data_IF_925155546767
#
_entry.id   IF_925155546767
#
_cell.length_a   1.000
_cell.length_b   1.000
_cell.length_c   1.000
_cell.angle_alpha   90.00
_cell.angle_beta   90.00
_cell.angle_gamma   90.00
#
_symmetry.space_group_name_H-M   'P 1'
#
loop_
_entity.id
_entity.type
_entity.pdbx_description
1 polymer ?
#
# COMPACT_ATOMS: atom_id res chain seq x y z
N UNK A 1 -11.65 -41.24 -0.82
CA UNK A 1 -10.41 -39.99 -0.44
C UNK A 1 -10.64 -39.48 -2.35
N UNK A 2 -10.42 -38.50 -2.57
CA UNK A 2 -10.55 -38.11 -4.31
C UNK A 2 -9.09 -38.52 -4.65
N UNK A 3 -8.66 -38.48 -5.81
CA UNK A 3 -7.33 -38.92 -6.23
C UNK A 3 -6.25 -38.03 -6.41
N UNK A 4 -5.25 -38.51 -5.98
CA UNK A 4 -4.14 -37.55 -5.34
C UNK A 4 -4.03 -36.75 -6.94
N UNK A 5 -3.82 -35.59 -6.83
CA UNK A 5 -3.35 -34.45 -8.24
C UNK A 5 -1.77 -34.67 -8.40
N UNK A 6 -2.02 -35.14 -9.65
CA UNK A 6 -0.73 -35.63 -10.41
C UNK A 6 0.30 -34.53 -10.74
N UNK A 7 1.16 -34.79 -10.44
CA UNK A 7 2.50 -33.36 -11.13
C UNK A 7 2.55 -33.48 -12.80
N UNK A 8 2.60 -32.21 -12.84
CA UNK A 8 3.05 -31.78 -14.28
C UNK A 8 4.30 -32.53 -15.12
N UNK A 9 4.51 -33.01 -15.87
CA UNK A 9 5.32 -34.28 -16.73
C UNK A 9 6.08 -33.34 -17.17
N UNK A 10 6.38 -32.47 -17.02
CA UNK A 10 7.64 -31.47 -17.83
C UNK A 10 8.92 -31.33 -17.14
N UNK A 11 8.73 -31.83 -15.86
CA UNK A 11 9.76 -31.50 -14.59
C UNK A 11 10.42 -33.00 -14.21
N UNK A 12 11.46 -32.93 -13.44
CA UNK A 12 12.15 -34.74 -12.89
C UNK A 12 12.38 -34.51 -11.75
N UNK A 13 12.95 -35.28 -10.83
CA UNK A 13 13.47 -35.07 -9.47
C UNK A 13 14.70 -34.87 -9.68
N UNK A 14 15.42 -34.72 -10.75
CA UNK A 14 16.93 -34.69 -10.86
C UNK A 14 16.97 -32.57 -10.86
N UNK A 15 15.96 -32.21 -12.10
CA UNK A 15 15.42 -31.03 -12.35
C UNK A 15 15.22 -29.76 -10.74
N UNK A 16 14.71 -30.74 -10.26
CA UNK A 16 13.64 -30.37 -8.64
C UNK A 16 15.27 -29.35 -7.96
N UNK A 17 15.98 -30.85 -7.68
CA UNK A 17 17.32 -30.98 -6.99
C UNK A 17 18.09 -29.92 -7.22
N UNK A 18 18.24 -29.92 -8.79
CA UNK A 18 18.87 -28.45 -9.20
C UNK A 18 18.72 -27.39 -8.87
N UNK A 19 16.91 -26.79 -9.04
CA UNK A 19 16.24 -25.93 -8.85
C UNK A 19 16.55 -25.34 -6.90
N UNK A 20 16.36 -26.22 -6.28
CA UNK A 20 16.59 -26.32 -4.62
C UNK A 20 18.17 -25.79 -4.51
N UNK A 21 19.10 -26.56 -4.78
CA UNK A 21 20.89 -26.02 -4.92
C UNK A 21 20.80 -24.48 -5.15
N UNK A 22 20.16 -24.30 -6.29
CA UNK A 22 19.64 -22.54 -6.60
C UNK A 22 19.04 -21.66 -6.40
N UNK A 23 18.22 -22.16 -5.22
CA UNK A 23 17.20 -21.24 -4.78
C UNK A 23 18.00 -20.70 -3.78
N UNK A 24 17.80 -19.15 -3.44
CA UNK A 24 17.88 -18.45 -2.22
C UNK A 24 17.09 -17.95 -0.53
N UNK A 25 15.75 -18.83 -1.57
CA UNK A 25 14.34 -19.04 -0.48
C UNK A 25 14.40 -20.12 -0.01
N UNK A 26 14.49 -20.31 1.35
CA UNK A 26 14.65 -21.37 1.95
C UNK A 26 13.49 -22.28 2.18
N UNK A 27 12.49 -21.87 2.07
CA UNK A 27 11.04 -22.55 2.13
C UNK A 27 10.74 -22.88 0.82
N UNK A 28 11.48 -21.96 -0.48
CA UNK A 28 11.11 -22.69 -1.59
C UNK A 28 11.90 -23.75 -2.12
N UNK A 29 13.24 -23.93 -1.29
CA UNK A 29 14.20 -25.05 -1.20
C UNK A 29 13.37 -26.24 -0.61
N UNK A 30 13.13 -26.38 0.42
CA UNK A 30 12.19 -27.29 1.30
C UNK A 30 11.21 -27.82 0.49
N UNK A 31 10.56 -26.54 -0.31
CA UNK A 31 9.29 -27.13 -1.04
C UNK A 31 9.77 -27.56 -2.24
N UNK A 32 10.66 -27.80 -3.17
CA UNK A 32 11.44 -28.08 -4.13
C UNK A 32 11.85 -30.07 -3.55
N UNK A 33 12.49 -29.81 -2.71
CA UNK A 33 12.86 -31.14 -1.95
C UNK A 33 11.82 -32.04 -2.11
N UNK A 34 10.28 -31.70 -1.18
CA UNK A 34 9.62 -32.74 -0.87
C UNK A 34 8.90 -32.85 -2.33
N UNK A 35 8.83 -32.22 -3.12
CA UNK A 35 8.17 -32.28 -4.64
C UNK A 35 9.23 -33.12 -5.39
N UNK A 36 10.36 -32.87 -5.18
CA UNK A 36 11.39 -34.12 -6.00
C UNK A 36 11.52 -35.39 -5.23
N UNK A 37 10.88 -35.90 -4.26
CA UNK A 37 10.48 -36.97 -3.46
C UNK A 37 9.61 -37.89 -3.91
N UNK A 38 8.24 -36.95 -4.30
CA UNK A 38 7.60 -37.80 -4.86
C UNK A 38 7.12 -37.81 -6.55
N UNK A 39 8.23 -37.08 -7.28
CA UNK A 39 8.86 -37.30 -8.55
C UNK A 39 9.93 -38.33 -8.55
N UNK A 40 10.77 -38.63 -7.49
CA UNK A 40 11.19 -40.21 -7.74
C UNK A 40 10.22 -41.20 -7.18
N UNK A 41 9.37 -41.34 -6.99
CA UNK A 41 8.27 -42.31 -6.71
C UNK A 41 7.93 -42.42 -5.16
N UNK A 42 8.28 -41.50 -4.65
CA UNK A 42 8.09 -41.52 -3.27
C UNK A 42 6.38 -41.20 -2.73
N UNK A 43 6.02 -41.81 -1.51
CA UNK A 43 4.54 -41.87 -0.76
C UNK A 43 4.64 -40.15 -0.82
N UNK A 44 3.62 -39.62 -0.68
CA UNK A 44 2.89 -38.10 -0.52
C UNK A 44 3.24 -37.95 1.13
N UNK A 45 3.31 -39.18 1.89
CA UNK A 45 3.43 -38.64 3.31
C UNK A 45 5.00 -38.90 3.60
N UNK A 46 5.69 -39.09 2.80
CA UNK A 46 7.09 -39.28 2.75
C UNK A 46 7.50 -37.56 2.75
N UNK A 47 6.88 -37.05 1.46
CA UNK A 47 7.09 -35.83 0.68
C UNK A 47 7.18 -34.77 2.02
N UNK A 48 5.97 -35.00 2.80
CA UNK A 48 5.22 -34.11 4.00
C UNK A 48 5.77 -34.19 5.05
N UNK A 49 6.89 -35.25 5.45
CA UNK A 49 7.32 -35.78 6.49
C UNK A 49 9.10 -34.75 6.15
N UNK A 50 9.65 -35.05 4.75
CA UNK A 50 10.85 -33.80 4.33
C UNK A 50 10.53 -32.17 4.22
N UNK A 51 8.84 -32.16 4.12
CA UNK A 51 8.84 -30.71 3.62
C UNK A 51 8.06 -29.88 5.26
N UNK A 52 8.21 -30.96 6.71
CA UNK A 52 7.50 -30.71 7.35
C UNK A 52 6.31 -30.00 8.03
N UNK A 53 5.60 -30.51 7.04
CA UNK A 53 4.50 -30.06 6.75
C UNK A 53 3.13 -31.33 6.72
N UNK A 54 1.43 -31.06 6.76
CA UNK A 54 0.79 -32.07 6.60
C UNK A 54 0.60 -32.52 5.34
N UNK A 55 -0.49 -32.91 4.47
CA UNK A 55 -0.85 -33.90 3.83
C UNK A 55 -1.10 -32.89 2.91
N UNK A 56 -2.15 -32.02 3.21
CA UNK A 56 -2.75 -31.31 2.41
C UNK A 56 -1.75 -30.12 2.06
N UNK A 57 -0.93 -29.46 2.84
CA UNK A 57 0.02 -28.66 2.53
C UNK A 57 0.85 -29.12 1.05
N UNK A 58 0.80 -30.50 1.20
CA UNK A 58 1.96 -30.75 -0.36
C UNK A 58 0.83 -30.77 -1.14
N UNK A 59 -0.79 -30.87 -1.12
CA UNK A 59 -1.53 -30.89 -2.23
C UNK A 59 -1.62 -29.83 -2.57
N UNK A 60 -1.44 -28.21 -1.86
CA UNK A 60 -1.33 -27.30 -2.15
C UNK A 60 0.08 -26.61 -2.65
N UNK A 61 0.64 -27.74 -2.35
CA UNK A 61 2.07 -27.20 -2.95
C UNK A 61 2.14 -27.88 -4.70
N UNK A 62 1.80 -28.78 -4.44
CA UNK A 62 1.53 -29.18 -5.82
C UNK A 62 0.75 -28.68 -6.77
N UNK A 63 -0.35 -28.05 -6.39
CA UNK A 63 -1.22 -27.49 -7.09
C UNK A 63 -1.07 -25.99 -7.74
N UNK A 64 0.08 -25.66 -7.09
CA UNK A 64 0.57 -23.97 -7.00
C UNK A 64 1.56 -24.00 -7.99
N UNK A 65 2.52 -25.15 -7.78
CA UNK A 65 3.57 -25.87 -8.68
C UNK A 65 2.99 -26.07 -10.17
N UNK A 66 2.06 -27.24 -10.52
CA UNK A 66 1.32 -27.18 -11.62
C UNK A 66 0.44 -26.13 -12.35
N UNK A 67 0.28 -24.64 -11.70
CA UNK A 67 0.22 -23.46 -11.93
C UNK A 67 1.15 -23.03 -12.57
N UNK A 68 2.11 -22.49 -11.66
CA UNK A 68 3.12 -21.62 -11.97
C UNK A 68 4.36 -21.99 -11.91
N UNK A 69 4.83 -23.15 -12.25
CA UNK A 69 6.01 -24.57 -11.71
C UNK A 69 6.97 -23.79 -11.19
N UNK A 70 8.10 -23.95 -10.68
CA UNK A 70 9.28 -23.59 -9.61
C UNK A 70 8.27 -22.11 -8.56
N UNK A 71 8.12 -21.34 -9.40
CA UNK A 71 7.94 -19.48 -8.97
C UNK A 71 6.52 -20.22 -8.55
N UNK A 72 5.88 -21.31 -8.79
CA UNK A 72 4.69 -20.71 -7.32
C UNK A 72 5.22 -21.58 -6.50
N UNK A 73 6.06 -22.29 -5.96
CA UNK A 73 6.44 -22.40 -4.53
C UNK A 73 7.71 -21.19 -3.93
N UNK A 74 7.80 -20.13 -4.25
CA UNK A 74 8.11 -18.85 -3.59
C UNK A 74 6.83 -18.31 -2.83
N UNK A 75 6.88 -18.54 -1.46
CA UNK A 75 5.87 -17.66 -0.67
C UNK A 75 5.77 -15.95 -1.44
N UNK A 76 4.88 -15.41 -2.11
CA UNK A 76 4.06 -14.23 -2.08
C UNK A 76 4.26 -13.51 -0.68
N UNK A 77 3.99 -12.24 -0.56
CA UNK A 77 3.48 -11.79 0.62
C UNK A 77 2.44 -11.47 0.75
N UNK A 78 1.58 -11.97 1.79
CA UNK A 78 0.30 -12.17 2.29
C UNK A 78 -0.42 -10.94 1.62
N UNK A 79 -1.46 -10.83 1.12
CA UNK A 79 -2.38 -9.68 0.81
C UNK A 79 -2.51 -9.13 1.91
N UNK A 80 -2.02 -7.75 2.30
CA UNK A 80 -2.48 -7.41 3.69
C UNK A 80 -4.05 -7.30 3.94
N UNK A 81 -3.72 -7.00 5.22
CA UNK A 81 -5.19 -6.60 6.31
C UNK A 81 -6.20 -5.40 4.55
N UNK A 82 -7.38 -6.06 4.47
CA UNK A 82 -8.06 -4.93 2.95
C UNK A 82 -8.23 -3.82 3.59
N UNK A 83 -8.55 -2.94 3.04
CA UNK A 83 -8.41 -1.23 3.50
C UNK A 83 -9.86 -1.32 4.11
N UNK A 84 -10.21 -0.77 5.20
CA UNK A 84 -11.34 -0.35 5.59
C UNK A 84 -12.15 0.66 4.65
N UNK A 85 -11.36 1.32 3.85
CA UNK A 85 -11.93 2.20 3.20
C UNK A 85 -11.98 1.50 1.51
N UNK A 86 -12.68 0.62 0.82
CA UNK A 86 -12.60 0.02 0.01
C UNK A 86 -12.73 0.67 -1.56
N UNK A 87 -12.89 0.15 -2.82
CA UNK A 87 -13.07 1.51 -3.64
C UNK A 87 -14.36 1.96 -4.16
N UNK A 88 -15.14 1.51 -3.21
CA UNK A 88 -16.54 1.72 -3.91
C UNK A 88 -16.88 3.02 -2.67
N UNK A 89 -16.81 3.04 -1.23
CA UNK A 89 -16.37 3.80 -0.30
C UNK A 89 -16.02 5.59 -0.83
N UNK A 90 -14.47 4.84 -1.23
CA UNK A 90 -13.81 6.42 -1.87
C UNK A 90 -14.55 6.89 -2.75
N UNK A 91 -14.91 5.92 -3.75
CA UNK A 91 -16.02 6.98 -4.40
C UNK A 91 -16.74 7.74 -4.14
N UNK A 92 -17.54 7.42 -3.03
CA UNK A 92 -18.56 8.23 -2.21
C UNK A 92 -17.88 9.03 -1.44
N UNK A 93 -16.88 8.99 -0.59
CA UNK A 93 -16.03 10.33 -0.25
C UNK A 93 -15.99 11.19 -1.29
N UNK A 94 -15.49 10.79 -2.59
CA UNK A 94 -14.77 11.44 -3.35
C UNK A 94 -16.10 12.38 -3.68
N UNK A 95 -17.38 11.88 -4.44
CA UNK A 95 -19.08 12.89 -4.45
C UNK A 95 -19.20 13.15 -2.87
N UNK A 96 -18.87 13.27 -2.15
CA UNK A 96 -19.44 13.68 -0.60
C UNK A 96 -18.18 15.31 -0.86
N UNK A 97 -17.06 15.01 -0.83
CA UNK A 97 -16.24 16.37 -1.00
C UNK A 97 -16.44 17.08 -2.04
N UNK A 98 -16.85 16.54 -3.07
CA UNK A 98 -17.21 17.60 -4.14
C UNK A 98 -18.14 18.20 -4.45
N UNK A 99 -19.49 18.03 -4.01
CA UNK A 99 -20.90 18.39 -3.83
C UNK A 99 -20.28 19.41 -2.44
N UNK A 100 -19.73 18.94 -1.53
CA UNK A 100 -19.58 20.01 -0.41
C UNK A 100 -20.68 20.27 0.87
N UNK A 101 -20.67 20.65 1.98
CA UNK A 101 -21.67 20.69 2.62
C UNK A 101 -23.21 21.80 2.18
N UNK A 102 -23.86 20.98 2.45
CA UNK A 102 -25.02 21.99 2.63
C UNK A 102 -25.18 23.01 4.39
N UNK A 103 -25.30 24.16 4.33
CA UNK A 103 -24.93 24.50 5.54
C UNK A 103 -26.46 24.51 6.45
N UNK A 104 -27.55 24.06 5.80
CA UNK A 104 -28.65 24.13 6.25
C UNK A 104 -28.68 22.80 6.73
N UNK A 105 -28.24 21.58 6.45
CA UNK A 105 -28.82 20.55 6.66
C UNK A 105 -26.88 19.99 7.60
N UNK A 106 -26.35 20.00 7.32
CA UNK A 106 -25.40 19.74 7.78
C UNK A 106 -24.34 20.59 8.65
N UNK A 107 -25.24 21.66 9.02
CA UNK A 107 -24.54 23.02 9.91
C UNK A 107 -22.96 23.29 9.92
N UNK A 108 -22.52 23.33 8.66
CA UNK A 108 -21.18 23.76 8.63
C UNK A 108 -20.88 24.09 6.78
N UNK A 109 -19.78 25.41 6.92
CA UNK A 109 -19.61 25.56 5.54
C UNK A 109 -18.25 25.29 5.13
N UNK A 110 -17.92 24.64 5.26
CA UNK A 110 -16.52 23.57 4.92
C UNK A 110 -16.87 22.38 5.79
N UNK A 111 -16.07 21.41 4.99
CA UNK A 111 -16.01 20.13 5.63
C UNK A 111 -14.79 20.13 6.34
N UNK A 112 -14.75 19.52 8.04
CA UNK A 112 -14.06 18.78 8.61
C UNK A 112 -13.81 17.32 8.09
N UNK A 113 -12.93 16.91 8.98
CA UNK A 113 -12.37 15.17 8.88
C UNK A 113 -13.12 14.17 9.79
N UNK A 114 -13.42 15.38 10.80
CA UNK A 114 -14.38 14.53 11.73
C UNK A 114 -16.11 14.49 11.42
N UNK A 115 -16.36 15.53 10.48
CA UNK A 115 -17.96 15.79 9.95
C UNK A 115 -17.95 14.38 8.60
N UNK A 116 -16.72 14.58 8.27
CA UNK A 116 -16.62 13.06 7.28
C UNK A 116 -16.65 11.72 7.39
N UNK A 117 -15.51 11.75 8.65
CA UNK A 117 -15.70 10.54 9.89
C UNK A 117 -17.49 10.15 10.41
N UNK A 118 -18.32 11.15 10.24
CA UNK A 118 -19.49 10.81 11.16
C UNK A 118 -20.62 10.26 9.66
N UNK A 119 -20.26 11.25 8.70
CA UNK A 119 -21.22 10.73 7.40
C UNK A 119 -20.73 9.41 6.94
N UNK A 120 -19.53 8.98 6.84
CA UNK A 120 -19.08 7.60 6.61
C UNK A 120 -19.53 6.48 7.77
N UNK A 121 -19.81 6.79 9.37
CA UNK A 121 -20.50 5.64 9.74
C UNK A 121 -21.86 5.85 9.82
N UNK A 122 -22.54 6.94 9.73
CA UNK A 122 -24.25 7.17 9.52
C UNK A 122 -24.31 6.01 8.53
N UNK A 123 -23.68 6.91 6.80
CA UNK A 123 -24.28 6.28 5.89
C UNK A 123 -23.94 4.63 5.40
N UNK A 124 -22.52 4.19 5.87
CA UNK A 124 -22.08 2.85 5.49
C UNK A 124 -21.28 1.67 6.70
N UNK A 125 -21.75 2.97 8.20
CA UNK A 125 -21.52 1.74 9.43
C UNK A 125 -19.96 2.03 9.67
N UNK A 126 -19.43 2.50 8.51
CA UNK A 126 -17.23 2.04 8.80
C UNK A 126 -17.11 3.30 9.63
N UNK A 127 -16.68 2.84 11.00
CA UNK A 127 -16.06 3.83 11.39
C UNK A 127 -14.19 3.87 10.64
N UNK A 128 -13.80 4.80 10.99
CA UNK A 128 -12.41 5.44 10.22
C UNK A 128 -11.81 6.41 11.28
N UNK A 129 -10.58 6.76 11.58
CA UNK A 129 -10.17 8.09 12.08
C UNK A 129 -10.07 9.09 11.41
N UNK A 130 -10.11 10.20 11.90
CA UNK A 130 -9.77 11.69 11.13
C UNK A 130 -8.14 11.29 10.29
N UNK A 131 -7.12 10.41 11.05
CA UNK A 131 -5.62 10.12 10.43
C UNK A 131 -5.84 9.29 8.72
N UNK A 132 -6.77 8.48 8.87
CA UNK A 132 -6.88 7.33 8.03
C UNK A 132 -7.60 8.50 6.67
N UNK A 133 -8.59 8.85 7.24
CA UNK A 133 -9.31 9.56 6.43
C UNK A 133 -8.54 10.75 5.79
N UNK A 134 -8.05 11.37 6.09
CA UNK A 134 -6.68 12.76 5.71
C UNK A 134 -5.76 12.10 5.07
N UNK A 135 -5.17 10.82 4.91
CA UNK A 135 -4.40 9.88 3.95
C UNK A 135 -5.16 9.41 3.00
N UNK A 136 -6.07 9.22 3.21
CA UNK A 136 -7.26 8.87 1.74
C UNK A 136 -7.89 9.55 1.04
N UNK A 137 -8.01 10.91 1.34
CA UNK A 137 -8.35 12.07 0.70
C UNK A 137 -6.52 13.14 -0.05
N UNK A 138 -5.75 12.61 0.70
CA UNK A 138 -4.40 13.32 0.25
C UNK A 138 -3.64 12.25 -0.92
N UNK A 139 -3.96 11.04 -1.13
CA UNK A 139 -3.92 10.19 -2.03
C UNK A 139 -4.96 10.36 -3.35
N UNK A 140 -6.14 10.71 -3.07
CA UNK A 140 -6.48 11.10 -4.30
C UNK A 140 -6.56 12.79 -4.45
N UNK A 141 -5.44 13.06 -3.76
CA UNK A 141 -5.14 14.68 -4.34
C UNK A 141 -5.81 15.90 -3.85
N UNK A 142 -6.38 15.47 -2.90
CA UNK A 142 -7.13 16.49 -1.98
C UNK A 142 -5.93 17.41 -1.08
N UNK A 143 -5.98 18.75 -1.07
CA UNK A 143 -5.11 19.40 0.11
C UNK A 143 -6.20 20.00 0.56
N UNK A 144 -5.18 20.81 2.01
CA UNK A 144 -6.61 21.28 2.59
C UNK A 144 -6.31 22.94 2.22
N UNK A 145 -7.40 23.44 1.56
CA UNK A 145 -6.50 24.84 1.41
C UNK A 145 -7.58 25.89 2.43
N UNK A 146 -6.58 26.57 3.22
CA UNK A 146 -6.80 27.41 3.72
C UNK A 146 -6.69 29.06 3.08
N UNK A 147 -7.34 29.81 3.29
CA UNK A 147 -7.42 31.02 2.92
C UNK A 147 -6.36 31.68 3.68
N UNK A 148 -5.45 32.40 3.19
CA UNK A 148 -4.61 33.39 4.12
C UNK A 148 -5.66 34.52 4.77
N UNK A 149 -5.57 34.34 6.10
CA UNK A 149 -6.49 35.18 6.79
C UNK A 149 -6.25 36.35 6.65
N UNK A 150 -7.57 37.19 6.37
CA UNK A 150 -7.46 38.71 5.73
C UNK A 150 -7.89 39.79 6.85
N UNK A 151 -7.35 40.37 7.65
CA UNK A 151 -8.34 41.04 8.86
C UNK A 151 -9.18 41.89 8.36
N UNK A 152 -10.44 42.22 9.40
CA UNK A 152 -11.57 42.64 8.77
C UNK A 152 -11.60 43.75 8.50
N UNK A 153 -10.50 44.48 9.15
CA UNK A 153 -9.78 45.94 8.94
C UNK A 153 -8.85 46.75 8.21
N UNK A 154 -8.86 45.43 7.72
CA UNK A 154 -7.56 45.90 6.29
C UNK A 154 -8.09 46.90 4.97
N UNK A 155 -8.17 47.91 5.35
CA UNK A 155 -8.51 48.88 3.99
C UNK A 155 -7.22 48.59 2.50
N UNK A 156 -7.97 48.71 1.67
CA UNK A 156 -7.13 48.54 0.56
C UNK A 156 -6.68 49.57 0.21
N UNK A 157 -7.01 50.58 0.29
CA UNK A 157 -6.59 52.27 -0.05
C UNK A 157 -4.97 52.11 1.10
N UNK A 158 -5.08 52.49 2.22
CA UNK A 158 -4.07 52.15 3.09
C UNK A 158 -3.24 51.52 3.10
N UNK A 159 -2.81 50.35 2.09
CA UNK A 159 -2.33 48.98 1.83
C UNK A 159 -0.77 49.82 1.06
N UNK A 160 -1.38 50.38 -0.06
CA UNK A 160 0.24 51.36 -0.87
C UNK A 160 0.44 52.22 0.36
N UNK A 161 -0.16 53.15 0.66
CA UNK A 161 1.01 54.15 2.09
C UNK A 161 1.70 53.14 2.91
N UNK A 162 1.64 52.36 3.46
CA UNK A 162 2.34 51.04 4.23
C UNK A 162 3.68 50.43 4.02
N UNK A 163 3.50 51.06 2.24
CA UNK A 163 4.95 50.20 1.17
C UNK A 163 5.92 50.86 1.61
N UNK A 164 6.94 50.31 2.22
CA UNK A 164 8.09 50.89 2.51
C UNK A 164 8.90 51.11 0.84
N UNK A 165 9.13 52.51 0.77
CA UNK A 165 10.12 53.26 -0.95
C UNK A 165 11.16 52.57 -0.65
N UNK A 166 11.93 52.38 0.42
CA UNK A 166 13.71 52.28 0.93
C UNK A 166 14.29 51.29 -0.34
N UNK A 167 14.98 51.68 -0.94
CA UNK A 167 15.82 50.79 -1.67
C UNK A 167 16.38 50.05 -1.17
N UNK A 168 16.09 48.38 -1.45
CA UNK A 168 17.04 47.48 -0.54
C UNK A 168 18.77 47.88 -0.46
N UNK A 169 19.22 48.05 0.25
CA UNK A 169 20.79 47.99 0.31
C UNK A 169 21.18 47.17 0.86
N UNK A 170 20.75 46.33 -0.10
CA UNK A 170 22.01 44.77 0.52
C UNK A 170 23.23 44.62 -0.76
N UNK A 171 24.54 45.31 -0.29
CA UNK A 171 25.66 45.57 -0.20
C UNK A 171 25.74 43.76 -0.50
N UNK A 172 26.28 43.40 -1.37
CA UNK A 172 26.95 41.76 -1.33
C UNK A 172 28.76 42.39 -0.43
N UNK A 173 28.92 41.64 0.27
CA UNK A 173 30.46 41.68 0.82
C UNK A 173 31.37 41.06 -0.30
N UNK A 174 32.43 41.81 -0.98
CA UNK A 174 33.12 41.19 -1.90
C UNK A 174 33.78 39.71 -1.28
N UNK A 175 33.85 38.91 -2.34
CA UNK A 175 35.10 37.71 -1.96
C UNK A 175 35.86 38.08 -0.81
N UNK A 176 36.41 37.16 0.15
CA UNK A 176 37.72 37.66 0.31
C UNK A 176 38.33 36.95 -0.60
N UNK A 177 39.59 37.57 -1.01
CA UNK A 177 40.47 36.93 -1.82
C UNK A 177 41.26 35.93 -1.10
N UNK A 178 41.42 35.18 -1.72
CA UNK A 178 42.58 33.89 -1.65
C UNK A 178 43.90 34.63 -1.72
N UNK A 179 44.43 34.98 -0.64
CA UNK A 179 46.13 34.98 -1.18
C UNK A 179 47.02 35.24 0.56
N UNK A 180 47.53 33.89 1.01
CA UNK A 180 48.55 33.26 1.59
C UNK A 180 48.83 32.42 1.71
N UNK A 181 50.06 31.63 0.79
CA UNK A 181 51.31 31.45 1.24
C UNK A 181 52.11 30.68 2.32
#
# INVERSE_FOLDING_TARGET
MAAPVPLRPDFDAAALRTLAKSSRDPDQTRRLLALSAIYAGSPRSEAAALGGVGLQTVRDWVLAFNAEGPHGLIGGKAPGARPRLNADLRAALKALVEQGPVPAAHGVVRWRLVDLAQILFEDHGVSVSEQTLSRVLRSMGYRKLSARPRHHAQDQDVIPAFKKPSRFAWQRSRRLSEASR
#
